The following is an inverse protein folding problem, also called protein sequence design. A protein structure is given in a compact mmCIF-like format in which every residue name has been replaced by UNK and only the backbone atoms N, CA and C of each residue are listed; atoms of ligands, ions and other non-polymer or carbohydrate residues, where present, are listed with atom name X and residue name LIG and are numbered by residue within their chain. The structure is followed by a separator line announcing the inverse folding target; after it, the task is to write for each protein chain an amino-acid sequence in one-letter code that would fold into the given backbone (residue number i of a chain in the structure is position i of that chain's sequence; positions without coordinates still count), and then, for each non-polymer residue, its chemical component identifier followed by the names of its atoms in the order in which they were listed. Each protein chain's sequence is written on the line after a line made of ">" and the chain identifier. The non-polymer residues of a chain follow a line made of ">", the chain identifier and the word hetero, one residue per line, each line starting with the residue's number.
data_IF_017627256959
#
_entry.id   IF_017627256959
#
_cell.length_a   1.000
_cell.length_b   1.000
_cell.length_c   1.000
_cell.angle_alpha   90.00
_cell.angle_beta   90.00
_cell.angle_gamma   90.00
#
_symmetry.space_group_name_H-M   'P 1'
#
loop_
_entity.id
_entity.type
_entity.pdbx_description
1 polymer ?
#
# COMPACT_ATOMS: atom_id res chain seq x y z
N UNK A 1 -10.20 13.69 -0.73
CA UNK A 1 -10.50 12.61 -1.20
C UNK A 1 -11.46 12.03 -0.35
N UNK A 2 -11.96 10.83 -0.90
CA UNK A 2 -13.18 10.04 -0.16
C UNK A 2 -12.84 8.73 -0.38
N UNK A 3 -14.06 8.02 -0.04
CA UNK A 3 -13.68 6.41 -0.15
C UNK A 3 -14.91 6.14 -1.09
N UNK A 4 -14.51 5.46 -1.81
CA UNK A 4 -15.40 5.35 -3.30
C UNK A 4 -16.72 3.57 -2.82
N UNK A 5 -15.91 3.05 -2.29
CA UNK A 5 -17.22 1.33 -1.95
C UNK A 5 -17.12 0.99 -0.95
N UNK A 6 -17.90 -0.15 -0.39
CA UNK A 6 -18.14 -0.50 0.87
C UNK A 6 -18.91 0.22 2.10
N UNK A 7 -18.57 -0.12 3.14
CA UNK A 7 -19.34 0.42 4.69
C UNK A 7 -19.23 1.83 4.89
N UNK A 8 -17.88 1.90 4.09
CA UNK A 8 -17.62 3.67 4.52
C UNK A 8 -17.48 4.84 3.42
N UNK A 9 -18.20 4.17 2.77
CA UNK A 9 -19.01 4.75 1.20
C UNK A 9 -18.98 6.65 1.52
N UNK A 10 -18.53 7.52 0.45
CA UNK A 10 -18.63 8.76 0.85
C UNK A 10 -17.88 9.49 1.84
N UNK A 11 -17.72 8.55 2.78
CA UNK A 11 -16.46 9.29 3.78
C UNK A 11 -15.26 9.96 2.87
N UNK A 12 -14.91 11.18 3.62
CA UNK A 12 -14.76 12.36 3.51
C UNK A 12 -12.77 12.15 4.29
N UNK A 13 -12.10 11.93 3.67
CA UNK A 13 -10.65 11.99 4.34
C UNK A 13 -10.17 13.18 4.21
N UNK A 14 -9.66 13.85 6.17
CA UNK A 14 -9.58 15.18 5.87
C UNK A 14 -8.01 15.50 5.74
N UNK A 15 -7.36 14.76 4.97
CA UNK A 15 -5.72 14.96 4.78
C UNK A 15 -5.67 16.47 3.98
N UNK A 16 -4.63 17.34 4.50
CA UNK A 16 -3.91 18.21 3.88
C UNK A 16 -2.71 18.71 3.46
N UNK A 17 -2.24 17.97 2.30
CA UNK A 17 -0.97 17.71 1.52
C UNK A 17 0.07 18.96 2.21
N UNK A 18 -0.37 20.26 2.44
CA UNK A 18 1.04 21.50 2.87
C UNK A 18 1.13 20.98 4.06
N UNK A 19 0.40 20.27 4.98
CA UNK A 19 0.33 19.91 6.33
C UNK A 19 1.52 18.70 6.93
N UNK A 20 1.24 17.66 5.69
CA UNK A 20 1.89 16.56 5.54
C UNK A 20 3.45 16.65 4.86
N UNK A 21 3.64 17.89 4.55
CA UNK A 21 4.75 17.74 3.21
C UNK A 21 4.76 17.11 2.29
N UNK A 22 4.29 17.59 1.06
CA UNK A 22 4.34 16.91 -0.29
C UNK A 22 3.87 15.25 -0.22
N UNK A 23 3.39 15.02 0.79
CA UNK A 23 2.94 13.59 1.11
C UNK A 23 1.69 13.49 -0.58
N UNK A 24 1.67 12.62 -1.12
CA UNK A 24 0.87 12.52 -2.62
C UNK A 24 -0.21 11.34 -2.09
N UNK A 25 -1.08 12.38 -2.75
CA UNK A 25 -2.62 11.89 -2.81
C UNK A 25 -2.65 10.77 -3.94
N UNK A 26 -2.96 9.44 -3.60
CA UNK A 26 -3.53 8.68 -4.67
C UNK A 26 -4.72 8.96 -5.50
N UNK A 27 -4.59 9.02 -6.52
CA UNK A 27 -5.69 9.49 -7.55
C UNK A 27 -7.27 8.62 -7.25
N UNK A 28 -8.32 9.39 -7.52
CA UNK A 28 -9.25 8.33 -7.45
C UNK A 28 -9.52 6.93 -8.63
N UNK A 29 -8.84 7.63 -9.91
CA UNK A 29 -8.21 6.61 -10.66
C UNK A 29 -7.38 5.81 -10.48
N UNK A 30 -6.18 5.74 -9.66
CA UNK A 30 -5.51 4.51 -8.93
C UNK A 30 -6.21 3.64 -8.38
N UNK A 31 -6.84 4.25 -7.08
CA UNK A 31 -7.82 3.41 -6.35
C UNK A 31 -8.57 2.83 -7.16
N UNK A 32 -9.70 2.87 -7.45
CA UNK A 32 -10.39 2.22 -9.03
C UNK A 32 -9.28 1.43 -9.80
N UNK A 33 -8.08 1.37 -9.90
CA UNK A 33 -7.59 0.62 -10.92
C UNK A 33 -7.24 -0.73 -10.30
N UNK A 34 -6.35 -0.54 -8.55
CA UNK A 34 -6.38 -1.23 -7.61
C UNK A 34 -7.64 -2.21 -7.21
N UNK A 35 -8.51 -1.83 -6.58
CA UNK A 35 -9.48 -2.35 -5.89
C UNK A 35 -10.57 -3.10 -6.95
N UNK A 36 -10.38 -2.15 -8.59
CA UNK A 36 -11.03 -2.59 -9.74
C UNK A 36 -10.79 -4.39 -9.71
N UNK A 37 -9.28 -4.41 -9.92
CA UNK A 37 -8.95 -5.34 -9.85
C UNK A 37 -8.42 -6.27 -8.88
N UNK A 38 -9.34 -6.24 -7.44
CA UNK A 38 -9.44 -6.84 -6.37
C UNK A 38 -10.55 -7.69 -6.24
N UNK A 39 -11.55 -7.02 -7.16
CA UNK A 39 -13.22 -6.82 -6.73
C UNK A 39 -13.87 -6.05 -6.16
N UNK A 40 -15.01 -6.34 -5.78
CA UNK A 40 -15.87 -5.02 -4.80
C UNK A 40 -15.91 -5.08 -3.41
N UNK A 41 -15.51 -6.55 -2.86
CA UNK A 41 -15.71 -7.18 -1.53
C UNK A 41 -14.35 -7.86 -1.52
N UNK A 42 -13.55 -7.43 0.33
CA UNK A 42 -12.64 -8.07 0.06
C UNK A 42 -12.63 -8.51 1.85
N UNK A 43 -13.57 -9.00 2.16
CA UNK A 43 -13.74 -9.93 3.19
C UNK A 43 -13.00 -11.09 3.14
N UNK A 44 -12.41 -11.27 4.44
CA UNK A 44 -10.88 -12.59 4.30
C UNK A 44 -10.37 -12.32 3.82
N UNK A 45 -9.92 -11.29 3.16
CA UNK A 45 -8.50 -10.73 2.54
C UNK A 45 -7.89 -9.78 3.32
N UNK A 46 -6.28 -9.55 3.28
CA UNK A 46 -5.32 -9.08 4.25
C UNK A 46 -4.69 -8.10 3.29
N UNK A 47 -5.01 -6.83 3.54
CA UNK A 47 -3.82 -5.59 2.83
C UNK A 47 -2.87 -5.57 3.81
N UNK A 48 -1.22 -5.14 2.73
CA UNK A 48 -0.08 -4.53 3.46
C UNK A 48 0.00 -3.18 2.38
N UNK A 49 0.43 -2.13 3.37
CA UNK A 49 0.58 -0.67 2.62
C UNK A 49 1.99 0.11 3.46
N UNK A 50 3.36 -0.51 3.40
CA UNK A 50 4.31 -0.27 4.04
C UNK A 50 4.59 1.35 3.60
N UNK A 51 3.49 2.32 2.96
CA UNK A 51 3.89 3.68 2.99
C UNK A 51 2.82 3.82 3.11
N UNK A 52 1.99 4.44 4.23
CA UNK A 52 0.75 4.65 4.12
C UNK A 52 0.06 5.67 3.85
N UNK A 53 1.01 6.97 3.97
CA UNK A 53 0.91 8.26 3.44
C UNK A 53 -0.57 8.67 4.27
N UNK A 54 -1.60 9.03 3.49
CA UNK A 54 -2.66 9.56 4.23
C UNK A 54 -3.63 8.13 4.57
N UNK A 55 -3.31 7.00 5.10
CA UNK A 55 -4.03 6.02 4.86
C UNK A 55 -5.04 5.35 3.64
N UNK A 56 -5.51 6.70 2.60
CA UNK A 56 -6.52 6.08 1.86
C UNK A 56 -6.99 4.67 1.16
N UNK A 57 -5.87 4.01 0.72
CA UNK A 57 -6.02 2.57 0.34
C UNK A 57 -6.22 1.84 1.14
N UNK A 58 -5.65 2.09 2.59
CA UNK A 58 -6.10 0.53 4.10
C UNK A 58 -7.28 1.50 3.93
N UNK A 59 -8.08 2.21 4.38
CA UNK A 59 -9.37 2.88 4.81
C UNK A 59 -10.39 2.26 3.47
N UNK A 60 -10.07 2.74 2.54
CA UNK A 60 -10.76 2.05 1.18
C UNK A 60 -10.98 0.46 1.40
N UNK A 61 -9.87 -0.36 1.40
CA UNK A 61 -9.21 -1.87 1.86
C UNK A 61 -10.60 -2.53 3.16
N UNK A 62 -10.36 -1.21 3.97
CA UNK A 62 -11.26 -1.72 5.43
C UNK A 62 -12.07 -1.55 5.04
N UNK A 63 -12.90 -0.50 4.22
CA UNK A 63 -14.41 -0.10 4.25
C UNK A 63 -15.34 -1.03 3.26
N UNK A 64 -14.40 -2.30 2.30
CA UNK A 64 -14.62 -3.07 1.56
C UNK A 64 -14.81 -4.93 2.26
N UNK A 65 -14.00 -4.86 3.94
CA UNK A 65 -14.04 -5.58 4.46
C UNK A 65 -12.64 -6.22 4.84
N UNK A 66 -11.65 -5.31 4.22
CA UNK A 66 -10.22 -6.77 4.38
C UNK A 66 -9.70 -6.44 5.55
N UNK A 67 -9.10 -6.92 6.52
CA UNK A 67 -7.82 -6.87 7.06
C UNK A 67 -6.48 -5.84 7.19
N UNK A 68 -6.54 -4.85 7.33
CA UNK A 68 -5.25 -4.43 6.92
C UNK A 68 -4.29 -3.43 7.89
N UNK A 69 -3.12 -3.59 7.16
CA UNK A 69 -1.67 -3.30 7.90
C UNK A 69 -1.14 -2.54 7.34
N UNK A 70 -1.11 -1.15 8.06
CA UNK A 70 -0.25 0.15 7.35
C UNK A 70 0.78 0.06 8.38
N UNK A 71 1.99 0.94 7.75
CA UNK A 71 3.05 1.72 8.20
C UNK A 71 3.34 3.23 7.61
N UNK A 72 3.60 3.69 8.31
CA UNK A 72 4.02 5.10 7.92
C UNK A 72 5.61 5.84 8.68
N UNK A 73 6.19 5.70 8.19
CA UNK A 73 7.86 6.10 9.75
C UNK A 73 7.58 7.64 10.13
N UNK A 74 6.63 8.24 8.97
CA UNK A 74 6.67 9.95 9.20
C UNK A 74 5.56 10.17 10.61
N UNK A 75 5.90 10.57 11.38
CA UNK A 75 5.47 10.24 13.25
C UNK A 75 4.07 11.36 12.89
N UNK A 76 3.74 12.21 11.87
CA UNK A 76 2.89 12.93 11.78
C UNK A 76 1.68 12.85 11.08
N UNK A 77 1.71 11.99 10.04
CA UNK A 77 1.33 11.24 8.64
C UNK A 77 0.59 10.25 9.47
N UNK A 78 1.17 9.45 10.41
CA UNK A 78 0.80 8.20 11.39
C UNK A 78 0.29 8.39 12.42
N UNK A 79 0.01 9.76 13.18
CA UNK A 79 -0.84 10.41 14.08
C UNK A 79 -1.54 10.61 13.38
N UNK A 80 -1.81 11.39 11.99
CA UNK A 80 -3.04 11.71 11.27
C UNK A 80 -3.87 10.09 10.83
N UNK A 81 -3.42 9.26 10.81
CA UNK A 81 -3.91 7.74 10.73
C UNK A 81 -4.83 7.30 11.66
N UNK A 82 -3.82 6.95 12.83
CA UNK A 82 -4.61 6.67 14.09
C UNK A 82 -5.63 7.25 14.34
N UNK A 83 -5.94 8.97 14.64
CA UNK A 83 -6.91 9.54 14.36
C UNK A 83 -8.31 9.19 14.12
N UNK A 84 -8.31 8.95 12.48
CA UNK A 84 -8.86 8.61 11.50
C UNK A 84 -8.98 7.00 12.12
N UNK A 85 -8.70 6.30 12.71
CA UNK A 85 -8.80 4.89 12.53
C UNK A 85 -9.64 5.29 14.23
N UNK A 86 -9.76 6.03 15.08
CA UNK A 86 -10.03 6.04 15.97
C UNK A 86 -11.41 6.41 15.82
N UNK A 87 -11.39 7.91 14.94
CA UNK A 87 -12.62 8.16 14.59
C UNK A 87 -13.67 7.63 13.92
N UNK A 88 -13.22 6.39 12.86
CA UNK A 88 -14.19 5.31 12.17
C UNK A 88 -13.94 4.31 13.03
N UNK A 89 -13.67 4.12 13.85
CA UNK A 89 -14.08 2.59 14.79
C UNK A 89 -13.31 1.94 13.82
N UNK A 90 -12.25 1.57 13.23
CA UNK A 90 -11.48 0.71 12.28
C UNK A 90 -10.19 -0.16 12.84
N UNK A 91 -10.28 -0.22 14.86
CA UNK A 91 -9.45 -0.73 15.32
C UNK A 91 -9.13 -2.43 15.05
N UNK A 92 -10.16 -2.37 15.21
CA UNK A 92 -10.34 -4.24 14.62
C UNK A 92 -9.80 -4.64 13.46
N UNK A 93 -9.70 -3.21 12.24
CA UNK A 93 -9.53 -4.07 10.91
C UNK A 93 -8.40 -3.43 10.61
N UNK A 94 -8.05 -2.26 11.50
CA UNK A 94 -6.47 -1.70 10.89
C UNK A 94 -5.54 -1.96 12.04
N UNK A 95 -4.42 -2.33 11.43
CA UNK A 95 -3.43 -2.68 12.60
C UNK A 95 -2.19 -1.00 11.56
N UNK A 96 -1.61 -0.71 12.83
CA UNK A 96 -1.37 0.29 12.28
C UNK A 96 0.34 1.00 12.97
N UNK A 97 1.53 0.68 12.19
CA UNK A 97 3.05 0.89 12.79
C UNK A 97 3.76 2.24 11.74
N UNK A 98 4.54 2.62 13.11
CA UNK A 98 5.40 3.61 13.18
C UNK A 98 6.68 3.33 12.98
N UNK A 99 7.62 2.59 11.93
CA UNK A 99 8.99 2.33 11.86
C UNK A 99 9.13 2.40 10.13
N UNK A 100 10.45 2.17 10.12
CA UNK A 100 11.15 1.42 9.05
C UNK A 100 10.40 0.88 8.38
N UNK A 101 10.11 0.90 6.64
CA UNK A 101 9.05 0.16 6.47
C UNK A 101 10.22 -1.61 6.21
N UNK A 102 11.08 -1.92 6.17
CA UNK A 102 11.92 -2.95 5.81
C UNK A 102 12.45 -3.68 7.77
N UNK A 103 12.71 -2.92 8.17
CA UNK A 103 12.21 -3.52 9.56
C UNK A 103 11.15 -4.15 9.91
N UNK A 104 9.94 -3.20 9.77
CA UNK A 104 8.46 -3.47 9.47
C UNK A 104 7.76 -4.84 8.72
N UNK A 105 8.53 -5.21 7.46
CA UNK A 105 8.24 -5.82 6.84
C UNK A 105 9.22 -7.51 7.49
N UNK A 106 10.15 -7.02 8.12
CA UNK A 106 11.00 -8.40 8.36
C UNK A 106 10.07 -8.70 9.36
N UNK A 107 9.47 -8.12 10.45
CA UNK A 107 8.69 -8.30 11.71
C UNK A 107 7.85 -9.13 11.40
N UNK A 108 7.16 -8.32 10.73
CA UNK A 108 5.56 -9.46 9.77
C UNK A 108 6.28 -10.79 9.25
N UNK A 109 7.09 -10.71 8.72
CA UNK A 109 7.18 -12.21 7.77
C UNK A 109 7.45 -13.31 9.18
N UNK A 110 7.90 -13.02 10.34
CA UNK A 110 7.93 -14.17 11.28
C UNK A 110 6.56 -14.36 11.77
N UNK A 111 5.58 -13.78 11.33
CA UNK A 111 4.21 -14.45 11.83
C UNK A 111 3.89 -15.16 10.56
N UNK A 112 3.96 -16.40 10.35
CA UNK A 112 3.40 -17.49 9.09
C UNK A 112 2.30 -17.28 8.73
N UNK A 113 1.33 -17.16 9.48
CA UNK A 113 -0.35 -16.58 9.99
C UNK A 113 -0.24 -15.35 9.02
N UNK A 114 0.18 -14.59 8.35
CA UNK A 114 0.01 -13.49 7.68
C UNK A 114 0.55 -13.10 6.28
N UNK A 115 0.18 -14.48 5.07
CA UNK A 115 0.15 -13.87 4.09
C UNK A 115 -0.66 -12.75 3.30
N UNK A 116 -0.30 -11.75 2.60
CA UNK A 116 -1.27 -10.74 2.50
C UNK A 116 -1.52 -11.32 0.65
N UNK A 117 -3.02 -10.80 0.66
CA UNK A 117 -3.66 -10.90 -0.63
C UNK A 117 -3.45 -10.31 -1.57
N UNK A 118 -3.48 -8.47 -1.13
CA UNK A 118 -2.81 -7.56 -1.80
C UNK A 118 -1.48 -6.47 -0.53
N UNK A 119 -0.45 -6.59 -1.62
CA UNK A 119 -0.01 -5.08 -1.09
C UNK A 119 0.08 -3.71 -2.26
N UNK A 120 0.22 -3.01 -1.10
CA UNK A 120 0.17 -1.43 -2.26
C UNK A 120 1.76 -0.84 -1.86
N UNK A 121 2.31 -0.30 -2.87
CA UNK A 121 3.52 0.27 -2.61
C UNK A 121 3.68 1.26 -3.59
N UNK A 122 3.96 2.72 -2.74
CA UNK A 122 3.93 3.84 -2.85
C UNK A 122 5.08 4.66 -2.21
N UNK A 123 6.19 4.41 -2.23
CA UNK A 123 7.18 5.16 -1.76
C UNK A 123 7.61 6.80 -2.30
N UNK A 124 7.94 7.60 -1.71
CA UNK A 124 8.46 9.16 -1.83
C UNK A 124 8.96 8.56 -3.17
N UNK A 125 9.03 9.13 -4.23
CA UNK A 125 9.36 9.06 -6.02
C UNK A 125 10.64 9.56 -5.89
N UNK A 126 11.39 9.59 -4.92
CA UNK A 126 13.31 9.76 -5.77
C UNK A 126 13.77 9.12 -4.34
N UNK A 127 13.12 8.20 -3.55
CA UNK A 127 13.56 7.47 -2.72
C UNK A 127 14.24 6.63 -3.25
N UNK A 128 15.65 6.73 -2.64
CA UNK A 128 16.81 5.42 -2.83
C UNK A 128 17.04 4.74 -1.21
N UNK A 129 17.48 3.14 -1.32
CA UNK A 129 18.10 2.70 -0.56
C UNK A 129 19.75 3.49 -0.26
N UNK A 130 20.29 3.04 1.01
CA UNK A 130 21.54 3.42 1.33
C UNK A 130 23.11 3.22 -0.22
N UNK A 131 22.72 1.63 -0.84
CA UNK A 131 23.21 1.00 -1.86
C UNK A 131 22.46 1.75 -3.25
N UNK A 132 21.66 3.06 -3.49
CA UNK A 132 21.01 3.78 -4.94
C UNK A 132 19.90 2.95 -4.95
N UNK A 133 19.35 2.17 -4.79
CA UNK A 133 18.10 1.02 -5.70
C UNK A 133 17.21 1.59 -5.19
N UNK A 134 15.95 1.98 -6.41
CA UNK A 134 14.34 2.69 -6.01
C UNK A 134 13.70 2.18 -4.57
N UNK A 135 13.61 2.83 -3.89
CA UNK A 135 12.89 2.19 -2.92
C UNK A 135 11.23 1.46 -3.30
N UNK A 136 10.77 1.63 -4.14
CA UNK A 136 10.05 0.43 -5.40
C UNK A 136 10.43 -0.72 -5.41
N UNK A 137 11.99 -0.92 -5.64
CA UNK A 137 12.43 -1.92 -6.33
C UNK A 137 12.59 -2.63 -5.15
N UNK A 138 13.55 -1.87 -3.86
CA UNK A 138 13.72 -2.27 -2.75
C UNK A 138 12.58 -2.96 -2.30
N UNK A 139 11.49 -2.29 -1.65
CA UNK A 139 10.54 -3.01 -1.10
C UNK A 139 9.45 -4.25 -1.85
N UNK A 140 9.52 -4.46 -3.15
CA UNK A 140 9.41 -5.62 -4.25
C UNK A 140 10.18 -6.50 -3.27
N UNK A 141 11.22 -6.87 -3.58
CA UNK A 141 12.27 -7.51 -3.63
C UNK A 141 12.19 -8.10 -1.94
N UNK A 142 11.86 -7.29 -0.68
CA UNK A 142 11.74 -7.54 0.41
C UNK A 142 10.93 -8.23 0.56
N UNK A 143 9.58 -7.83 -0.19
CA UNK A 143 8.18 -8.79 0.18
C UNK A 143 8.19 -10.18 -0.34
N UNK A 144 9.22 -10.21 -1.69
CA UNK A 144 9.32 -11.63 -2.75
C UNK A 144 10.26 -12.47 -1.02
N UNK A 145 11.54 -12.45 -1.28
CA UNK A 145 12.11 -12.93 0.03
C UNK A 145 11.99 -13.26 1.00
N UNK A 146 10.76 -12.33 1.81
CA UNK A 146 9.99 -12.75 2.98
C UNK A 146 9.27 -13.68 3.01
N UNK A 147 8.87 -13.75 1.82
CA UNK A 147 7.05 -14.65 1.42
C UNK A 147 6.31 -13.91 2.19
N UNK A 148 6.11 -12.60 1.79
CA UNK A 148 4.71 -11.99 2.46
C UNK A 148 3.33 -12.02 1.75
N UNK A 149 3.24 -12.94 0.64
CA UNK A 149 2.53 -12.66 -0.62
C UNK A 149 1.83 -13.96 -0.73
N UNK A 150 0.11 -14.10 -0.12
CA UNK A 150 -0.71 -15.17 -0.49
C UNK A 150 -0.02 -15.64 -2.56
N UNK A 151 -0.75 -16.98 -2.22
CA UNK A 151 -0.61 -17.69 -4.11
C UNK A 151 -0.91 -16.54 -5.00
N UNK A 152 -2.14 -16.40 -4.71
CA UNK A 152 -3.34 -15.66 -5.40
C UNK A 152 -3.21 -14.06 -4.91
N UNK A 153 -1.80 -13.67 -4.48
CA UNK A 153 -1.56 -12.92 -3.85
C UNK A 153 -1.23 -11.65 -4.77
N UNK A 154 -1.13 -10.33 -5.06
CA UNK A 154 -1.48 -9.22 -5.53
C UNK A 154 -0.54 -8.18 -5.02
N UNK A 155 1.10 -7.63 -6.11
CA UNK A 155 1.07 -6.24 -5.39
C UNK A 155 1.09 -4.95 -6.53
N UNK A 156 0.70 -3.93 -6.24
CA UNK A 156 0.26 -2.48 -6.91
C UNK A 156 1.43 -1.82 -6.91
N UNK A 157 2.39 -1.71 -7.50
CA UNK A 157 3.81 -0.68 -7.12
C UNK A 157 2.92 1.08 -7.95
N UNK A 158 2.67 1.77 -7.20
CA UNK A 158 3.03 2.99 -7.66
C UNK A 158 4.87 4.08 -7.68
N UNK A 159 5.24 4.42 -8.96
CA UNK A 159 6.61 4.49 -9.37
C UNK A 159 6.16 5.55 -10.25
N UNK A 160 7.06 6.43 -10.29
CA UNK A 160 7.21 7.81 -11.25
C UNK A 160 7.73 6.73 -12.74
N UNK A 161 7.63 7.33 -13.62
CA UNK A 161 7.43 6.92 -15.18
C UNK A 161 9.31 7.01 -15.40
N UNK A 162 10.04 7.83 -14.41
CA UNK A 162 11.83 7.46 -14.72
C UNK A 162 12.59 6.62 -14.24
N UNK A 163 11.46 5.58 -13.39
CA UNK A 163 11.85 4.24 -12.52
C UNK A 163 11.48 2.84 -13.89
N UNK A 164 12.36 2.30 -14.11
CA UNK A 164 12.22 1.20 -14.77
C UNK A 164 11.90 -0.06 -14.26
N UNK A 165 10.85 -0.32 -13.13
CA UNK A 165 10.79 -1.65 -12.50
C UNK A 165 10.80 -3.11 -13.31
N UNK A 166 11.90 -4.07 -12.71
CA UNK A 166 12.23 -4.98 -13.57
C UNK A 166 10.63 -6.02 -13.80
N UNK A 167 10.79 -6.55 -15.41
CA UNK A 167 9.86 -7.59 -15.32
C UNK A 167 9.49 -8.67 -14.24
N UNK A 168 11.13 -8.74 -14.00
CA UNK A 168 11.17 -9.91 -12.87
C UNK A 168 12.23 -9.66 -11.46
N UNK A 169 11.46 -9.65 -10.19
CA UNK A 169 12.31 -9.28 -9.04
C UNK A 169 11.66 -10.66 -8.06
N UNK A 170 12.89 -11.74 -8.37
CA UNK A 170 12.97 -12.99 -7.41
C UNK A 170 11.72 -13.77 -7.76
N UNK A 171 10.41 -14.33 -7.19
CA UNK A 171 9.40 -14.99 -7.57
C UNK A 171 7.88 -14.47 -8.20
N UNK A 172 8.44 -12.99 -8.15
CA UNK A 172 7.51 -11.97 -8.72
C UNK A 172 7.33 -11.25 -10.09
N UNK A 173 6.36 -11.73 -10.92
CA UNK A 173 6.38 -11.12 -12.23
C UNK A 173 5.39 -9.75 -12.60
N UNK A 174 6.27 -9.27 -13.19
CA UNK A 174 5.51 -7.84 -13.62
C UNK A 174 3.95 -8.30 -14.70
N UNK A 175 2.93 -8.15 -14.51
CA UNK A 175 1.56 -8.62 -15.04
C UNK A 175 0.41 -7.70 -16.11
N UNK A 176 0.90 -6.30 -15.50
CA UNK A 176 0.43 -4.63 -16.16
C UNK A 176 1.53 -4.10 -15.66
N UNK A 177 1.96 -2.77 -16.66
CA UNK A 177 1.79 -1.50 -16.27
C UNK A 177 1.01 -0.96 -16.80
N UNK A 178 0.52 0.15 -16.05
CA UNK A 178 -0.53 1.59 -17.07
C UNK A 178 -0.35 3.05 -16.65
N UNK A 179 -0.10 3.40 -16.94
CA UNK A 179 -0.11 5.09 -16.72
C UNK A 179 -0.47 6.23 -15.84
N UNK A 180 -0.53 6.85 -15.12
CA UNK A 180 -1.48 7.42 -14.42
C UNK A 180 -0.57 9.05 -14.45
N UNK A 181 -0.73 9.77 -15.21
CA UNK A 181 -0.78 11.26 -15.71
C UNK A 181 1.26 11.42 -15.69
N UNK A 182 2.14 11.56 -14.40
CA UNK A 182 3.56 11.54 -14.42
C UNK A 182 3.74 9.88 -13.31
N UNK A 183 3.19 9.23 -13.05
CA UNK A 183 3.32 7.89 -12.69
C UNK A 183 2.52 6.80 -13.55
N UNK A 184 3.40 5.69 -12.87
CA UNK A 184 2.89 4.22 -13.33
C UNK A 184 2.49 3.44 -12.40
N UNK A 185 1.48 2.44 -12.68
CA UNK A 185 1.11 1.39 -11.55
C UNK A 185 1.45 0.58 -12.25
N UNK A 186 2.12 -0.45 -11.88
CA UNK A 186 2.75 -1.59 -12.26
C UNK A 186 2.08 -2.91 -11.14
N UNK A 187 1.80 -4.04 -11.98
CA UNK A 187 1.28 -4.95 -10.77
C UNK A 187 1.46 -6.17 -10.98
N UNK A 188 2.22 -7.06 -9.85
CA UNK A 188 3.32 -8.32 -9.77
C UNK A 188 2.27 -9.39 -9.14
N UNK A 189 2.39 -10.11 -9.75
CA UNK A 189 1.78 -11.69 -9.03
C UNK A 189 3.31 -12.57 -8.90
N UNK A 190 2.91 -13.67 -7.91
CA UNK A 190 3.92 -14.76 -7.79
C UNK A 190 3.76 -15.49 -9.32
N UNK A 191 4.40 -16.03 -9.94
CA UNK A 191 4.60 -17.02 -11.16
C UNK A 191 4.56 -18.51 -10.63
#
# INVERSE_FOLDING_TARGET
>A
MRIISGTLKGRRIPFNNRKFGDARVTSDFVKEAVFGAMGPELTGKRLIDPFAGSGQIGYEAASRGAAVWLNDRDKKRHGFIRNIIQEWELADQIDLSNEDWHRWLKRLSADASLPFHLAYVDPPYDAVTPEGMPESEACLSAIADLNLLNPDGQIFVQHTRRIILPDQIGSLHQTKSKRYGDSLLSRYRLG
#
